data_IF_301357042454
#
_entry.id   IF_301357042454
#
_cell.length_a   1.000
_cell.length_b   1.000
_cell.length_c   1.000
_cell.angle_alpha   90.00
_cell.angle_beta   90.00
_cell.angle_gamma   90.00
#
_symmetry.space_group_name_H-M   'P 1'
#
loop_
_entity.id
_entity.type
_entity.pdbx_description
1 polymer ?
#
# COMPACT_ATOMS: atom_id res chain seq x y z
N UNK A 1 -50.07 -67.38 23.41
CA UNK A 1 -49.51 -68.00 24.71
C UNK A 1 -49.47 -66.79 25.49
N UNK A 2 -50.26 -66.67 26.03
CA UNK A 2 -50.69 -66.80 27.79
C UNK A 2 -49.47 -65.86 28.51
N UNK A 3 -50.20 -64.92 29.56
CA UNK A 3 -51.24 -64.26 30.41
C UNK A 3 -50.97 -63.03 31.08
N UNK A 4 -51.66 -62.25 31.43
CA UNK A 4 -52.47 -61.84 33.08
C UNK A 4 -51.44 -62.38 34.16
N UNK A 5 -51.23 -61.61 34.71
CA UNK A 5 -51.90 -60.94 36.00
C UNK A 5 -51.29 -59.64 37.06
N UNK A 6 -51.75 -58.34 37.30
CA UNK A 6 -52.30 -57.88 38.33
C UNK A 6 -51.03 -56.97 38.62
N UNK A 7 -51.31 -56.23 39.42
CA UNK A 7 -52.10 -55.05 40.80
C UNK A 7 -51.95 -54.03 40.62
N UNK A 8 -53.06 -53.34 41.72
CA UNK A 8 -53.33 -51.96 41.68
C UNK A 8 -52.66 -51.56 43.02
N UNK A 9 -52.69 -50.34 43.03
CA UNK A 9 -52.10 -49.12 43.70
C UNK A 9 -52.40 -47.58 43.45
N UNK A 10 -53.81 -46.96 43.82
CA UNK A 10 -53.54 -45.53 44.10
C UNK A 10 -52.92 -45.17 45.42
N UNK A 11 -52.02 -43.74 44.82
CA UNK A 11 -52.37 -42.78 45.82
C UNK A 11 -51.48 -41.43 45.23
N UNK A 12 -52.00 -39.94 45.54
CA UNK A 12 -51.97 -38.65 45.17
C UNK A 12 -50.49 -37.90 45.03
N UNK A 13 -50.35 -36.99 44.44
CA UNK A 13 -48.98 -36.75 44.13
C UNK A 13 -48.77 -35.69 45.15
N UNK A 14 -47.25 -35.54 45.82
CA UNK A 14 -46.71 -34.41 46.35
C UNK A 14 -45.38 -33.46 45.59
N UNK A 15 -45.67 -32.60 45.17
CA UNK A 15 -44.59 -31.79 44.53
C UNK A 15 -43.33 -31.53 45.40
N UNK A 16 -42.41 -32.21 44.71
CA UNK A 16 -41.37 -31.46 44.70
C UNK A 16 -40.46 -31.02 43.57
N UNK A 17 -40.56 -29.84 43.61
CA UNK A 17 -38.99 -29.14 42.62
C UNK A 17 -38.24 -29.26 42.60
N UNK A 18 -37.70 -29.96 42.23
CA UNK A 18 -35.66 -29.74 41.98
C UNK A 18 -35.73 -28.68 40.92
N UNK A 19 -33.69 -27.90 41.48
CA UNK A 19 -33.97 -26.73 40.08
C UNK A 19 -33.76 -27.36 38.79
N UNK A 20 -34.44 -26.85 37.86
CA UNK A 20 -34.26 -27.00 36.47
C UNK A 20 -32.59 -26.29 35.92
N UNK A 21 -31.66 -26.96 35.47
CA UNK A 21 -30.61 -26.77 34.61
C UNK A 21 -30.58 -25.40 34.48
N UNK A 22 -29.67 -24.50 34.95
CA UNK A 22 -29.44 -23.02 34.01
C UNK A 22 -28.90 -23.39 32.30
N UNK A 23 -29.84 -22.92 31.41
CA UNK A 23 -29.53 -23.16 29.85
C UNK A 23 -28.85 -22.39 30.02
N UNK A 24 -27.36 -22.81 29.45
CA UNK A 24 -25.85 -22.33 28.32
C UNK A 24 -27.30 -21.48 27.52
N UNK A 25 -26.37 -20.06 27.88
CA UNK A 25 -26.80 -19.31 26.20
C UNK A 25 -25.86 -19.03 25.67
N UNK A 26 -25.91 -18.90 24.13
CA UNK A 26 -25.53 -19.13 22.75
C UNK A 26 -24.29 -17.85 23.32
N UNK A 27 -22.97 -18.21 23.14
CA UNK A 27 -21.89 -17.54 23.46
C UNK A 27 -21.75 -16.62 21.64
N UNK A 28 -22.88 -15.38 21.73
CA UNK A 28 -22.76 -14.56 20.89
C UNK A 28 -20.90 -14.21 20.08
N UNK A 29 -20.37 -14.86 19.61
CA UNK A 29 -19.18 -14.52 18.64
C UNK A 29 -19.17 -12.66 18.38
N UNK A 30 -18.89 -11.86 19.21
CA UNK A 30 -18.78 -10.81 18.83
C UNK A 30 -17.15 -10.98 18.45
N UNK A 31 -17.51 -11.19 16.66
CA UNK A 31 -16.40 -10.23 15.58
C UNK A 31 -16.19 -9.00 15.99
N UNK A 32 -14.96 -8.63 16.88
CA UNK A 32 -14.83 -7.45 17.14
C UNK A 32 -14.35 -6.62 15.74
N UNK A 33 -15.45 -6.28 15.20
CA UNK A 33 -15.16 -5.09 14.05
C UNK A 33 -14.38 -4.48 14.49
N UNK A 34 -12.79 -4.76 14.39
CA UNK A 34 -11.22 -4.21 14.05
C UNK A 34 -11.77 -2.63 13.26
N UNK A 35 -12.18 -1.78 14.42
CA UNK A 35 -12.22 -0.20 13.70
C UNK A 35 -10.91 0.02 13.33
N UNK A 36 -11.01 0.35 11.61
CA UNK A 36 -9.88 0.44 10.53
C UNK A 36 -9.64 1.93 11.26
N UNK A 37 -8.78 2.50 12.13
CA UNK A 37 -8.91 3.62 12.48
C UNK A 37 -7.77 4.32 11.24
N UNK A 38 -8.66 4.85 10.49
CA UNK A 38 -7.76 6.10 9.23
C UNK A 38 -7.38 7.32 9.96
N UNK A 39 -6.14 7.29 10.23
CA UNK A 39 -5.31 8.58 10.49
C UNK A 39 -5.22 9.57 9.52
N UNK A 40 -6.20 9.62 8.63
CA UNK A 40 -6.17 10.00 7.29
C UNK A 40 -6.76 11.36 7.92
N UNK A 41 -6.59 12.62 6.76
CA UNK A 41 -7.28 13.88 7.04
C UNK A 41 -8.75 13.70 6.89
N UNK A 42 -9.63 14.59 7.57
CA UNK A 42 -10.91 14.27 7.35
C UNK A 42 -11.49 15.43 6.23
N UNK A 43 -11.63 14.53 5.41
CA UNK A 43 -12.56 15.29 3.89
C UNK A 43 -13.50 15.65 3.99
N UNK A 44 -14.57 16.16 2.99
CA UNK A 44 -15.99 16.67 2.49
C UNK A 44 -15.99 15.84 1.02
N UNK A 45 -17.18 15.19 0.80
CA UNK A 45 -17.06 14.53 -0.29
C UNK A 45 -17.10 15.26 -1.75
N UNK A 46 -15.94 14.88 -2.64
CA UNK A 46 -15.63 15.77 -3.74
C UNK A 46 -14.35 15.85 -3.17
N UNK A 47 -13.66 16.57 -1.96
CA UNK A 47 -12.53 16.98 -2.08
C UNK A 47 -11.35 15.77 -2.55
N UNK A 48 -10.15 16.39 -2.70
CA UNK A 48 -8.81 15.54 -2.31
C UNK A 48 -7.73 15.40 -2.00
N UNK A 49 -6.91 14.84 -1.14
CA UNK A 49 -5.73 15.22 -0.26
C UNK A 49 -5.11 14.67 -1.23
N UNK A 50 -4.05 15.77 -1.62
CA UNK A 50 -2.49 15.96 -2.28
C UNK A 50 -1.51 15.50 -2.30
N UNK A 51 -0.62 14.52 -2.37
CA UNK A 51 0.55 14.26 -2.47
C UNK A 51 2.05 14.87 -2.99
N UNK A 52 2.83 14.77 -3.16
CA UNK A 52 3.89 14.94 -4.23
C UNK A 52 4.50 13.51 -4.20
N UNK A 53 4.33 12.46 -5.66
CA UNK A 53 5.44 11.44 -6.18
C UNK A 53 6.74 12.06 -6.63
N UNK A 54 7.63 11.84 -5.75
CA UNK A 54 8.77 11.71 -6.40
C UNK A 54 9.21 10.51 -7.07
N UNK A 55 9.38 10.60 -8.32
CA UNK A 55 9.77 9.17 -8.81
C UNK A 55 10.91 9.79 -9.51
N UNK A 56 12.45 9.03 -8.76
CA UNK A 56 13.50 9.02 -9.74
C UNK A 56 13.86 7.54 -10.14
N UNK A 57 14.07 8.20 -11.66
CA UNK A 57 14.30 7.46 -12.42
C UNK A 57 15.79 7.32 -12.96
N UNK A 58 16.54 6.00 -12.41
CA UNK A 58 18.37 5.45 -13.37
C UNK A 58 18.19 4.59 -14.14
N UNK A 59 19.36 4.47 -14.31
CA UNK A 59 19.44 2.81 -15.15
C UNK A 59 19.60 2.10 -14.38
N UNK A 60 19.61 2.15 -13.02
CA UNK A 60 20.63 1.09 -12.13
C UNK A 60 19.19 0.67 -11.12
N UNK A 61 18.41 1.94 -11.32
CA UNK A 61 17.21 1.42 -9.95
C UNK A 61 16.51 2.34 -10.36
N UNK A 62 14.66 2.48 -9.71
CA UNK A 62 13.78 3.23 -9.97
C UNK A 62 13.28 3.21 -8.41
N UNK A 63 12.69 4.56 -7.50
CA UNK A 63 12.35 4.89 -6.50
C UNK A 63 10.84 5.68 -6.88
N UNK A 64 9.96 4.94 -6.13
CA UNK A 64 8.64 5.68 -6.03
C UNK A 64 8.24 6.28 -4.97
N UNK A 65 8.61 7.50 -4.55
CA UNK A 65 8.67 8.23 -3.21
C UNK A 65 7.58 9.16 -3.15
N UNK A 66 6.67 9.08 -1.91
CA UNK A 66 5.55 9.90 -2.42
C UNK A 66 5.49 10.37 -0.50
N UNK A 67 5.04 11.98 -0.68
CA UNK A 67 5.83 13.08 0.31
C UNK A 67 4.15 13.86 0.88
N UNK A 68 4.14 14.57 1.62
CA UNK A 68 2.87 15.79 1.53
C UNK A 68 3.62 17.04 0.61
N UNK A 69 2.83 18.01 0.62
CA UNK A 69 3.35 19.33 -0.06
C UNK A 69 4.24 19.75 0.24
N UNK A 70 4.85 19.90 1.08
CA UNK A 70 6.16 20.68 1.67
C UNK A 70 7.42 19.55 0.94
N UNK A 71 7.04 18.15 1.21
CA UNK A 71 8.42 17.47 0.81
C UNK A 71 9.39 16.98 2.03
N UNK A 72 8.73 17.45 2.96
CA UNK A 72 9.39 17.29 4.41
C UNK A 72 9.05 16.10 4.93
N UNK A 73 8.45 15.51 4.96
CA UNK A 73 7.06 14.37 5.88
C UNK A 73 7.26 13.22 4.48
N UNK A 74 7.75 11.74 5.14
CA UNK A 74 7.72 11.22 3.82
C UNK A 74 6.63 9.91 4.49
N UNK A 75 5.79 9.90 3.30
CA UNK A 75 4.54 8.95 3.38
C UNK A 75 4.84 7.42 3.26
N UNK A 76 5.36 7.30 2.25
CA UNK A 76 5.86 5.77 1.71
C UNK A 76 7.00 6.30 0.55
N UNK A 77 8.10 5.14 1.06
CA UNK A 77 9.33 5.06 -0.27
C UNK A 77 9.25 3.45 -0.78
N UNK A 78 9.19 3.29 -2.02
CA UNK A 78 9.38 2.02 -2.22
C UNK A 78 10.64 2.25 -3.60
N UNK A 79 11.07 1.18 -3.57
CA UNK A 79 12.10 1.26 -4.68
C UNK A 79 12.05 -0.08 -5.45
N UNK A 80 12.23 -0.29 -6.92
CA UNK A 80 12.62 -1.33 -7.62
C UNK A 80 13.09 -2.49 -7.11
N UNK A 81 14.59 -2.47 -6.65
CA UNK A 81 15.38 -3.79 -5.78
C UNK A 81 14.47 -3.83 -4.41
N UNK A 82 13.66 -3.25 -4.24
CA UNK A 82 12.89 -3.73 -2.80
C UNK A 82 11.51 -4.52 -3.50
N UNK A 83 11.55 -4.76 -4.67
CA UNK A 83 10.61 -5.61 -5.35
C UNK A 83 10.74 -7.10 -5.70
N UNK A 84 12.35 -6.45 -6.39
CA UNK A 84 12.95 -7.94 -6.82
C UNK A 84 14.21 -8.30 -6.64
N UNK A 85 14.68 -9.70 -6.60
CA UNK A 85 15.85 -9.78 -5.98
C UNK A 85 17.32 -9.68 -6.62
N UNK A 86 16.87 -9.66 -8.03
CA UNK A 86 18.17 -9.52 -8.80
C UNK A 86 18.39 -8.24 -9.26
N UNK A 87 20.22 -7.62 -9.27
CA UNK A 87 20.47 -6.62 -8.94
C UNK A 87 20.08 -5.94 -10.58
N UNK A 88 20.14 -7.07 -11.65
CA UNK A 88 20.34 -6.18 -13.17
C UNK A 88 18.58 -5.78 -13.27
N UNK A 89 17.47 -6.30 -12.75
CA UNK A 89 16.32 -5.46 -12.63
C UNK A 89 15.32 -5.00 -11.56
N UNK A 90 16.14 -4.08 -11.30
CA UNK A 90 16.05 -3.36 -10.44
C UNK A 90 15.36 -2.17 -11.01
N UNK A 91 15.90 -2.07 -12.09
CA UNK A 91 15.69 -0.69 -13.30
C UNK A 91 14.90 -1.08 -13.89
N UNK A 92 14.30 -2.05 -14.06
CA UNK A 92 13.07 -3.02 -15.14
C UNK A 92 12.06 -2.40 -14.71
N UNK A 93 10.92 -2.08 -15.91
CA UNK A 93 9.87 -1.33 -15.69
C UNK A 93 8.72 -1.99 -15.14
N UNK A 94 8.89 -3.42 -15.12
CA UNK A 94 8.29 -4.55 -14.05
C UNK A 94 8.21 -4.42 -12.57
N UNK A 95 9.59 -3.60 -12.41
CA UNK A 95 9.67 -3.57 -11.07
C UNK A 95 9.56 -2.02 -10.32
N UNK A 96 9.62 -1.28 -11.18
CA UNK A 96 8.92 0.09 -11.47
C UNK A 96 7.77 -0.04 -11.36
N UNK A 97 6.89 -0.53 -11.86
CA UNK A 97 5.58 -1.05 -11.70
C UNK A 97 4.78 -1.42 -10.24
N UNK A 98 5.36 -2.49 -10.16
CA UNK A 98 5.26 -3.65 -8.71
C UNK A 98 5.42 -2.35 -7.82
N UNK A 99 6.68 -1.92 -7.62
CA UNK A 99 6.50 -0.69 -6.88
C UNK A 99 5.73 0.66 -6.48
N UNK A 100 5.19 0.56 -7.77
CA UNK A 100 4.09 2.12 -7.77
C UNK A 100 2.71 1.63 -7.53
N UNK A 101 2.52 0.48 -7.40
CA UNK A 101 1.22 -0.71 -7.12
C UNK A 101 1.67 -0.35 -5.46
N UNK A 102 2.45 -0.93 -4.87
CA UNK A 102 2.83 -0.56 -3.53
C UNK A 102 2.16 0.39 -2.78
N UNK A 103 3.03 1.52 -3.75
CA UNK A 103 2.95 2.85 -2.80
C UNK A 103 1.65 3.41 -3.17
N UNK A 104 0.81 3.09 -4.32
CA UNK A 104 -0.70 3.13 -4.28
C UNK A 104 -1.76 2.82 -3.60
N UNK A 105 -1.36 1.41 -2.99
CA UNK A 105 -1.86 0.62 -1.94
C UNK A 105 -2.33 1.57 -0.51
N UNK A 106 -1.09 2.01 -0.07
CA UNK A 106 -0.46 2.69 0.51
C UNK A 106 -1.21 4.10 0.97
N UNK A 107 -0.94 4.73 -0.01
CA UNK A 107 -1.59 6.11 -0.18
C UNK A 107 -3.12 5.70 0.40
N UNK A 108 -3.42 5.12 -0.65
CA UNK A 108 -5.24 4.90 -0.45
C UNK A 108 -5.46 4.82 1.01
N UNK A 109 -4.58 3.89 1.82
CA UNK A 109 -5.19 3.65 3.24
C UNK A 109 -4.95 4.79 4.35
N UNK A 110 -4.05 5.85 3.67
CA UNK A 110 -4.16 7.14 4.27
C UNK A 110 -4.52 8.40 4.17
N UNK A 111 -5.23 7.96 3.09
CA UNK A 111 -6.35 9.16 2.50
C UNK A 111 -5.74 9.69 1.30
N UNK A 112 -4.90 9.57 0.84
CA UNK A 112 -4.47 10.44 -0.61
C UNK A 112 -5.08 10.50 -2.35
N UNK A 113 -5.87 10.82 -2.35
CA UNK A 113 -6.65 10.60 -3.77
C UNK A 113 -5.92 11.17 -4.62
N UNK A 114 -4.82 11.82 -4.46
CA UNK A 114 -4.06 12.67 -5.95
C UNK A 114 -2.82 13.02 -5.75
N UNK A 115 -1.97 12.99 -6.37
CA UNK A 115 -0.47 13.04 -6.52
C UNK A 115 0.15 13.71 -7.39
N UNK A 116 0.87 15.13 -7.31
CA UNK A 116 1.41 15.94 -7.95
C UNK A 116 2.77 14.71 -8.45
N UNK A 117 3.26 14.92 -9.61
CA UNK A 117 4.27 13.92 -10.25
C UNK A 117 5.62 15.33 -9.87
N UNK A 118 6.75 14.62 -9.37
CA UNK A 118 8.38 15.25 -10.08
C UNK A 118 9.34 14.28 -10.40
N UNK A 119 9.20 14.00 -11.57
CA UNK A 119 10.10 13.22 -12.39
C UNK A 119 11.49 13.41 -12.18
N UNK A 120 12.72 12.79 -11.68
CA UNK A 120 13.78 12.98 -11.59
C UNK A 120 14.72 11.98 -12.31
N UNK A 121 15.89 12.15 -13.27
CA UNK A 121 16.56 11.30 -13.71
C UNK A 121 18.13 11.92 -12.53
N UNK A 122 18.99 10.68 -13.23
CA UNK A 122 20.48 11.63 -12.47
C UNK A 122 21.17 12.46 -12.21
N UNK A 123 20.92 13.10 -13.52
CA UNK A 123 21.42 14.71 -13.84
C UNK A 123 22.85 14.90 -13.58
N UNK A 124 23.07 16.42 -13.53
CA UNK A 124 23.78 16.69 -12.80
C UNK A 124 25.29 16.73 -13.80
N UNK A 125 26.44 16.02 -13.27
CA UNK A 125 27.74 15.64 -14.57
C UNK A 125 27.01 14.18 -15.44
N UNK A 126 26.17 13.28 -14.61
CA UNK A 126 25.01 11.84 -15.45
C UNK A 126 24.35 12.50 -16.30
N UNK A 127 23.70 11.24 -16.89
CA UNK A 127 22.42 11.17 -18.02
C UNK A 127 21.71 11.78 -17.24
N UNK A 128 21.18 12.71 -17.95
CA UNK A 128 19.55 13.24 -17.75
C UNK A 128 18.21 12.92 -18.25
N UNK A 129 18.32 11.92 -18.97
CA UNK A 129 17.58 11.33 -19.42
C UNK A 129 16.75 10.52 -18.28
N UNK A 130 15.75 10.17 -18.33
CA UNK A 130 15.45 9.23 -17.30
C UNK A 130 15.32 7.74 -17.76
N UNK A 131 15.73 6.64 -16.36
CA UNK A 131 15.35 5.48 -16.91
C UNK A 131 14.66 4.89 -17.17
N UNK A 132 14.74 3.36 -17.46
CA UNK A 132 13.64 3.26 -18.10
C UNK A 132 12.14 2.44 -17.30
N UNK A 133 12.35 2.48 -15.73
CA UNK A 133 11.29 2.33 -15.05
C UNK A 133 10.69 3.95 -14.96
N UNK A 134 10.39 4.67 -15.40
CA UNK A 134 10.37 6.13 -15.33
C UNK A 134 8.54 6.10 -15.83
N UNK A 135 8.20 5.88 -16.93
CA UNK A 135 7.37 5.58 -17.65
C UNK A 135 6.32 4.73 -17.03
N UNK A 136 6.77 3.23 -16.76
CA UNK A 136 5.85 2.70 -16.15
C UNK A 136 5.52 3.04 -14.33
N UNK A 137 6.36 3.41 -13.41
CA UNK A 137 5.62 4.14 -12.57
C UNK A 137 4.69 4.55 -13.03
N UNK A 138 5.12 5.66 -13.64
CA UNK A 138 3.90 6.79 -13.70
C UNK A 138 2.60 6.24 -14.31
N UNK A 139 2.51 5.18 -15.09
CA UNK A 139 1.05 4.66 -16.04
C UNK A 139 0.56 3.72 -14.70
N UNK A 140 1.57 2.90 -13.74
CA UNK A 140 1.20 1.95 -12.70
C UNK A 140 -0.28 2.98 -11.54
N UNK A 141 0.76 4.22 -11.76
CA UNK A 141 0.33 5.55 -10.51
C UNK A 141 -1.35 5.73 -10.92
N UNK A 142 -1.32 6.41 -12.09
CA UNK A 142 -2.36 6.60 -12.68
C UNK A 142 -3.45 5.26 -13.28
N UNK A 143 -3.27 4.09 -13.28
CA UNK A 143 -3.79 3.00 -13.13
C UNK A 143 -4.45 1.91 -12.18
N UNK A 144 -3.57 2.33 -10.84
CA UNK A 144 -3.96 2.34 -9.58
C UNK A 144 -4.87 3.29 -8.79
N UNK A 145 -5.36 3.87 -10.16
CA UNK A 145 -6.32 4.78 -9.23
C UNK A 145 -6.27 6.32 -8.37
N UNK A 146 -4.98 6.47 -8.97
CA UNK A 146 -4.96 7.86 -8.23
C UNK A 146 -4.93 9.12 -9.42
N UNK A 147 -5.41 10.11 -8.91
CA UNK A 147 -5.53 11.38 -9.95
C UNK A 147 -4.47 11.58 -9.67
N UNK A 148 -3.77 12.01 -11.01
CA UNK A 148 -2.36 12.60 -11.65
C UNK A 148 -3.01 14.36 -11.27
N UNK A 149 -2.10 15.18 -10.95
CA UNK A 149 -2.15 16.28 -10.83
C UNK A 149 -0.83 16.98 -12.20
N UNK A 150 0.04 18.29 -11.67
CA UNK A 150 1.00 18.61 -12.36
C UNK A 150 2.08 17.46 -12.35
N UNK A 151 3.05 17.29 -13.27
CA UNK A 151 4.20 16.40 -13.73
C UNK A 151 4.73 17.28 -14.11
N UNK A 152 5.99 17.76 -13.01
CA UNK A 152 7.04 18.61 -13.45
C UNK A 152 8.55 17.48 -13.46
N UNK A 153 9.97 18.43 -14.02
CA UNK A 153 10.46 17.47 -14.43
C UNK A 153 11.84 18.17 -13.54
N UNK A 154 12.04 17.66 -12.12
CA UNK A 154 13.12 17.97 -11.36
C UNK A 154 14.74 17.62 -11.76
N UNK A 155 14.85 16.84 -12.60
CA UNK A 155 16.19 16.77 -13.30
C UNK A 155 17.54 17.22 -12.61
N UNK A 156 18.02 17.70 -11.69
CA UNK A 156 19.06 18.59 -11.53
C UNK A 156 20.25 18.98 -12.87
N UNK A 157 19.95 20.35 -13.31
CA UNK A 157 20.60 20.99 -14.83
C UNK A 157 21.39 21.63 -13.69
N UNK A 158 22.98 21.81 -13.84
CA UNK A 158 23.83 22.57 -13.32
C UNK A 158 24.47 23.81 -14.44
N UNK A 159 24.09 24.93 -13.95
CA UNK A 159 24.91 25.90 -14.88
C UNK A 159 25.91 25.77 -15.36
N UNK A 160 26.86 25.23 -15.03
CA UNK A 160 27.97 25.13 -15.07
C UNK A 160 28.39 23.82 -14.68
N UNK A 161 29.08 22.38 -15.61
CA UNK A 161 29.76 21.30 -14.47
C UNK A 161 30.69 21.02 -14.41
N UNK A 162 30.96 20.33 -13.44
CA UNK A 162 32.51 19.61 -13.12
C UNK A 162 32.69 18.58 -13.72
N UNK A 163 34.30 18.27 -13.44
CA UNK A 163 34.66 17.08 -14.64
C UNK A 163 34.16 15.93 -13.97
N UNK A 164 33.56 15.06 -15.39
CA UNK A 164 32.99 13.59 -15.39
C UNK A 164 33.54 12.99 -14.97
N UNK A 165 33.51 11.83 -14.46
CA UNK A 165 33.87 10.33 -13.86
C UNK A 165 34.33 9.52 -14.94
N UNK A 166 34.54 9.72 -15.69
CA UNK A 166 35.42 9.17 -17.36
C UNK A 166 36.54 9.94 -17.70
N UNK A 167 37.47 9.71 -17.73
CA UNK A 167 38.97 9.92 -18.12
C UNK A 167 38.69 10.46 -19.38
N UNK A 168 39.78 11.20 -20.07
CA UNK A 168 39.86 12.37 -21.29
C UNK A 168 38.98 11.57 -22.37
N UNK A 169 39.31 10.28 -22.59
CA UNK A 169 38.66 9.37 -23.64
C UNK A 169 37.59 8.82 -23.82
N UNK A 170 36.62 9.33 -22.51
CA UNK A 170 35.56 8.29 -21.95
C UNK A 170 35.85 6.94 -21.62
N UNK A 171 34.81 6.46 -21.18
CA UNK A 171 34.66 4.85 -21.18
C UNK A 171 34.93 4.00 -21.90
N UNK A 172 35.94 3.43 -22.07
CA UNK A 172 35.99 2.23 -23.25
C UNK A 172 35.85 0.95 -22.49
N UNK A 173 34.96 0.19 -23.50
CA UNK A 173 34.12 -1.13 -23.08
C UNK A 173 34.86 -2.20 -23.86
#
# INVERSE_FOLDING_TARGET
MAQAISSQASDNPARGRGPPSEGMAPKKNREAVQAEVTLGPQLREGEVVFGVAHIYASFNDTFVHVTDLSGRETIIRVTGGMKVKADRDESSPYAAMLAAQDVAARCKELGIGALHIKLRATGGTKTRTPGPGAQSALRALARSGMKIGRIEDVTPIPTDCTRRAHGRRGRRL
#
